data_IF_899780408048
#
_entry.id   IF_899780408048
#
_cell.length_a   1.000
_cell.length_b   1.000
_cell.length_c   1.000
_cell.angle_alpha   90.00
_cell.angle_beta   90.00
_cell.angle_gamma   90.00
#
_symmetry.space_group_name_H-M   'P 1'
#
loop_
_entity.id
_entity.type
_entity.pdbx_description
1 polymer ?
#
# COMPACT_ATOMS: atom_id res chain seq x y z
N UNK A 1 1.00 22.32 -15.29
CA UNK A 1 1.70 22.05 -13.61
C UNK A 1 1.76 20.66 -13.43
N UNK A 2 2.43 20.37 -12.09
CA UNK A 2 2.26 19.25 -11.94
C UNK A 2 1.59 18.78 -10.78
N UNK A 3 -0.01 18.09 -11.24
CA UNK A 3 -0.68 17.87 -10.06
C UNK A 3 -0.09 16.60 -8.64
N UNK A 4 1.20 16.84 -9.05
CA UNK A 4 1.87 15.42 -8.06
C UNK A 4 2.91 16.36 -6.84
N UNK A 5 2.52 15.96 -5.57
CA UNK A 5 3.19 16.34 -4.79
C UNK A 5 4.11 15.35 -3.94
N UNK A 6 5.69 15.21 -3.78
CA UNK A 6 5.75 13.94 -2.54
C UNK A 6 6.72 14.81 -1.36
N UNK A 7 6.47 14.37 -0.49
CA UNK A 7 6.66 14.77 0.77
C UNK A 7 7.67 13.38 1.71
N UNK A 8 8.73 13.79 1.37
CA UNK A 8 10.06 12.75 1.77
C UNK A 8 10.38 12.61 3.21
N UNK A 9 10.53 11.15 3.64
CA UNK A 9 10.89 11.29 5.13
C UNK A 9 12.64 10.32 5.04
N UNK A 10 13.39 10.88 5.63
CA UNK A 10 14.91 10.81 5.68
C UNK A 10 14.62 9.64 7.13
N UNK A 11 14.60 7.75 6.97
CA UNK A 11 15.11 7.77 8.45
C UNK A 11 16.51 7.30 8.26
N UNK A 12 17.87 7.65 8.43
CA UNK A 12 18.96 7.24 8.20
C UNK A 12 19.51 7.95 9.43
N UNK A 13 19.14 7.57 10.38
CA UNK A 13 19.60 7.90 11.63
C UNK A 13 18.87 7.31 12.84
N UNK A 14 19.92 6.76 13.58
CA UNK A 14 19.08 6.40 15.14
C UNK A 14 18.55 7.53 16.04
N UNK A 15 19.16 8.91 15.86
CA UNK A 15 18.22 9.81 16.30
C UNK A 15 16.84 10.25 15.52
N UNK A 16 16.90 9.84 14.54
CA UNK A 16 15.55 9.80 13.90
C UNK A 16 14.69 8.75 14.02
N UNK A 17 14.86 7.68 14.75
CA UNK A 17 14.06 6.51 15.03
C UNK A 17 13.19 6.60 16.32
N UNK A 18 13.90 7.30 17.31
CA UNK A 18 13.80 8.06 18.82
C UNK A 18 12.87 9.44 18.19
N UNK A 19 12.95 10.17 17.47
CA UNK A 19 12.12 11.04 16.82
C UNK A 19 10.54 10.57 16.50
N UNK A 20 10.96 9.88 15.32
CA UNK A 20 9.39 9.15 14.92
C UNK A 20 9.00 8.24 16.78
N UNK A 21 8.86 7.69 17.23
CA UNK A 21 8.78 7.02 18.76
C UNK A 21 8.04 8.16 19.30
N UNK A 22 8.65 9.33 19.50
CA UNK A 22 7.75 10.77 20.22
C UNK A 22 6.89 11.12 19.41
N UNK A 23 6.47 11.02 18.56
CA UNK A 23 5.53 11.45 17.46
C UNK A 23 4.65 10.90 17.78
N UNK A 24 4.92 9.55 17.18
CA UNK A 24 3.84 8.65 17.29
C UNK A 24 3.24 8.34 18.18
N UNK A 25 3.77 8.76 19.19
CA UNK A 25 2.74 8.68 20.79
C UNK A 25 1.36 9.31 20.66
N UNK A 26 1.40 10.46 19.72
CA UNK A 26 0.03 11.23 19.38
C UNK A 26 -0.38 10.02 18.17
N UNK A 27 -0.93 8.70 17.96
CA UNK A 27 -1.50 8.09 17.37
C UNK A 27 -2.33 8.96 16.25
N UNK A 28 -3.01 10.44 16.42
CA UNK A 28 -3.93 11.33 16.04
C UNK A 28 -2.92 12.19 14.85
N UNK A 29 -1.97 11.89 14.83
CA UNK A 29 -0.88 13.04 14.29
C UNK A 29 -1.29 13.21 12.77
N UNK A 30 -0.97 12.34 12.01
CA UNK A 30 -1.26 12.40 10.58
C UNK A 30 -2.68 12.69 10.40
N UNK A 31 -3.63 12.58 10.99
CA UNK A 31 -5.06 12.54 10.98
C UNK A 31 -5.39 14.25 10.87
N UNK A 32 -4.52 14.19 12.24
CA UNK A 32 -4.85 16.31 12.31
C UNK A 32 -3.73 16.97 10.95
N UNK A 33 -2.78 16.32 10.90
CA UNK A 33 -2.09 17.28 9.61
C UNK A 33 -3.04 17.10 8.45
N UNK A 34 -3.64 15.92 7.98
CA UNK A 34 -3.98 15.82 6.82
C UNK A 34 -5.69 16.79 6.97
N UNK A 35 -5.91 16.77 7.73
CA UNK A 35 -7.21 17.58 8.32
C UNK A 35 -7.16 19.25 7.62
N UNK A 36 -6.10 19.72 8.52
CA UNK A 36 -5.79 20.81 8.46
C UNK A 36 -4.68 21.34 6.91
N UNK A 37 -4.10 20.37 6.53
CA UNK A 37 -3.42 21.16 5.37
C UNK A 37 -3.37 20.67 3.96
N UNK A 38 -4.28 19.30 3.75
CA UNK A 38 -4.29 18.42 2.58
C UNK A 38 -5.60 18.19 2.26
N UNK A 39 -6.15 17.84 3.18
CA UNK A 39 -7.55 17.22 2.77
C UNK A 39 -8.51 18.37 1.56
N UNK A 40 -8.54 19.14 1.70
CA UNK A 40 -8.86 20.43 0.61
C UNK A 40 -8.20 20.83 -1.11
N UNK A 41 -6.91 20.39 -1.03
CA UNK A 41 -5.84 20.63 -1.55
C UNK A 41 -5.70 19.10 -2.75
N UNK A 42 -6.22 18.20 -1.98
CA UNK A 42 -5.72 16.77 -2.95
C UNK A 42 -6.89 16.04 -3.28
N UNK A 43 -7.12 15.43 -4.24
CA UNK A 43 -8.22 14.52 -4.55
C UNK A 43 -8.15 13.27 -3.85
N UNK A 44 -6.19 12.70 -3.88
CA UNK A 44 -5.95 11.99 -3.20
C UNK A 44 -4.49 11.72 -2.52
N UNK A 45 -4.76 11.16 -1.48
CA UNK A 45 -3.36 11.30 -0.57
C UNK A 45 -2.99 10.23 -0.69
N UNK A 46 -1.56 9.39 -0.77
CA UNK A 46 -1.34 8.02 -0.77
C UNK A 46 0.18 8.85 0.60
N UNK A 47 -0.32 7.35 1.51
CA UNK A 47 0.78 7.37 2.39
C UNK A 47 1.42 6.07 2.52
N UNK A 48 2.66 6.65 1.45
CA UNK A 48 3.89 4.47 2.09
C UNK A 48 4.72 4.56 3.41
N UNK A 49 4.07 3.50 3.66
CA UNK A 49 4.32 2.90 5.36
C UNK A 49 6.15 2.08 5.39
N UNK A 50 6.73 2.50 6.67
CA UNK A 50 7.87 1.33 6.99
C UNK A 50 6.98 0.19 7.13
N UNK A 51 7.67 -0.63 6.64
CA UNK A 51 7.58 -2.15 7.14
C UNK A 51 7.17 -3.10 8.40
N UNK A 52 7.02 -2.17 9.25
CA UNK A 52 6.57 -2.25 10.36
C UNK A 52 5.39 -2.46 10.96
N UNK A 53 4.50 -3.02 11.48
CA UNK A 53 3.44 -3.04 12.20
C UNK A 53 3.11 -2.17 13.14
N UNK A 54 3.64 -1.00 13.48
CA UNK A 54 3.34 -0.22 14.79
C UNK A 54 4.04 0.92 14.39
N UNK A 55 3.59 2.23 15.32
CA UNK A 55 3.95 3.68 15.17
C UNK A 55 3.80 4.15 14.34
N UNK A 56 4.12 4.36 13.17
CA UNK A 56 4.16 5.36 11.92
C UNK A 56 2.60 4.54 11.02
N UNK A 57 3.10 3.26 10.93
CA UNK A 57 1.87 2.26 10.32
C UNK A 57 0.65 2.25 10.96
N UNK A 58 0.47 2.50 12.33
CA UNK A 58 -0.51 3.13 12.86
C UNK A 58 -0.92 4.51 13.24
N UNK A 59 -0.02 5.04 12.94
CA UNK A 59 -0.60 6.27 12.84
C UNK A 59 -1.56 6.52 11.57
N UNK A 60 -0.67 6.23 10.25
CA UNK A 60 -1.22 6.36 9.08
C UNK A 60 -2.91 5.34 8.70
N UNK A 61 -2.57 4.19 9.29
CA UNK A 61 -3.88 3.49 8.87
C UNK A 61 -4.64 4.33 10.01
N UNK A 62 -4.39 4.76 11.34
CA UNK A 62 -5.56 6.35 12.01
C UNK A 62 -6.15 6.96 11.06
N UNK A 63 -4.97 7.51 10.20
CA UNK A 63 -5.83 8.24 9.14
C UNK A 63 -5.92 8.42 8.10
N UNK A 64 -6.16 7.33 7.37
CA UNK A 64 -6.36 6.56 6.26
C UNK A 64 -7.41 6.28 5.76
N UNK A 65 -8.67 6.17 4.94
CA UNK A 65 -9.62 5.75 4.77
C UNK A 65 -9.94 4.24 4.23
N UNK A 66 -8.45 3.89 3.08
CA UNK A 66 -8.43 2.57 2.93
C UNK A 66 -7.21 2.07 3.27
N UNK A 67 -6.74 0.88 2.91
CA UNK A 67 -5.15 0.80 2.80
C UNK A 67 -5.22 -0.53 1.83
N UNK A 68 -4.53 -0.38 0.98
CA UNK A 68 -3.85 -1.38 -0.03
C UNK A 68 -2.67 -2.42 0.32
N UNK A 69 -2.76 -3.79 0.58
CA UNK A 69 -1.97 -4.12 0.79
C UNK A 69 -0.75 -5.50 -0.19
N UNK A 70 0.48 -4.60 -0.73
CA UNK A 70 0.94 -5.43 -1.32
C UNK A 70 2.00 -6.72 -0.66
N UNK A 71 1.85 -7.98 -0.87
CA UNK A 71 2.02 -9.05 -1.17
C UNK A 71 3.03 -10.03 -2.05
N UNK A 72 4.03 -10.58 -2.05
CA UNK A 72 4.75 -11.25 -2.82
C UNK A 72 4.38 -12.65 -2.92
N UNK A 73 4.14 -13.41 -3.72
CA UNK A 73 3.84 -14.68 -3.75
C UNK A 73 5.00 -15.70 -2.41
N UNK A 74 4.89 -16.45 -1.82
CA UNK A 74 5.31 -16.88 -1.19
C UNK A 74 5.47 -17.42 0.38
N UNK A 75 5.48 -18.44 1.28
CA UNK A 75 5.26 -19.35 2.47
C UNK A 75 5.08 -18.26 3.53
N UNK A 76 6.32 -17.41 3.59
CA UNK A 76 6.55 -16.42 4.76
C UNK A 76 5.53 -15.39 4.83
N UNK A 77 5.08 -15.26 3.42
CA UNK A 77 3.92 -13.50 2.83
C UNK A 77 2.23 -14.19 3.95
N UNK A 78 1.99 -15.39 3.75
CA UNK A 78 0.38 -15.78 4.28
C UNK A 78 0.81 -15.44 5.99
N UNK A 79 1.88 -15.84 6.97
CA UNK A 79 1.56 -15.30 8.20
C UNK A 79 1.96 -13.86 8.46
N UNK A 80 2.78 -13.40 7.78
CA UNK A 80 2.76 -11.75 7.40
C UNK A 80 1.72 -11.02 7.75
N UNK A 81 0.66 -11.90 6.31
CA UNK A 81 -0.58 -11.10 6.15
C UNK A 81 -1.56 -11.03 7.01
N UNK A 82 -1.66 -12.70 7.72
CA UNK A 82 -2.31 -12.48 8.63
C UNK A 82 -2.27 -11.45 10.15
N UNK A 83 -0.92 -11.22 10.21
CA UNK A 83 -0.61 -10.63 11.71
C UNK A 83 -0.59 -9.11 10.81
N UNK A 84 -0.85 -8.91 9.68
CA UNK A 84 -0.76 -7.51 9.55
C UNK A 84 -2.25 -7.01 9.13
N UNK A 85 -3.69 -8.12 8.77
CA UNK A 85 -4.93 -8.32 8.76
C UNK A 85 -5.55 -8.15 10.52
N UNK A 86 -5.22 -8.59 11.09
CA UNK A 86 -5.58 -8.52 12.35
C UNK A 86 -5.17 -7.12 13.01
N UNK A 87 -4.00 -6.36 12.93
CA UNK A 87 -3.69 -5.24 13.46
C UNK A 87 -4.71 -3.94 12.31
N UNK A 88 -5.02 -4.19 10.95
CA UNK A 88 -5.93 -3.44 10.33
C UNK A 88 -7.27 -3.46 11.05
N UNK A 89 -7.73 -4.62 11.39
CA UNK A 89 -9.04 -5.29 12.09
C UNK A 89 -8.87 -4.59 13.20
N UNK A 90 -8.22 -4.53 14.56
CA UNK A 90 -7.58 -3.72 15.59
C UNK A 90 -7.87 -2.27 15.25
N UNK A 91 -7.05 -1.58 14.37
CA UNK A 91 -7.17 -0.35 14.35
C UNK A 91 -8.28 0.14 13.84
N UNK A 92 -9.34 -0.30 12.93
CA UNK A 92 -10.55 -0.34 12.77
C UNK A 92 -11.21 0.04 13.93
N UNK A 93 -11.43 -1.01 14.50
CA UNK A 93 -12.41 -1.36 15.83
C UNK A 93 -11.75 -0.42 16.96
N UNK A 94 -10.68 0.01 17.02
CA UNK A 94 -10.33 0.65 18.21
C UNK A 94 -10.03 2.21 17.90
N UNK A 95 -9.87 2.56 16.88
CA UNK A 95 -8.90 4.16 16.68
C UNK A 95 -9.56 4.24 15.52
N UNK A 96 -10.18 3.89 13.99
CA UNK A 96 -10.62 4.67 12.71
C UNK A 96 -11.40 3.58 12.40
N UNK A 97 -12.70 3.92 12.79
CA UNK A 97 -14.28 3.02 11.99
C UNK A 97 -14.00 3.12 10.63
N UNK A 98 -13.89 3.81 10.05
CA UNK A 98 -13.99 4.10 8.27
C UNK A 98 -13.05 3.17 7.92
N UNK A 99 -11.82 3.01 8.32
CA UNK A 99 -10.82 2.05 7.85
C UNK A 99 -11.08 0.87 7.28
N UNK A 100 -11.01 1.10 5.40
CA UNK A 100 -11.25 -0.48 4.59
C UNK A 100 -9.99 -1.04 4.29
N UNK A 101 -10.16 -2.40 3.73
CA UNK A 101 -8.78 -2.94 2.86
C UNK A 101 -9.59 -2.41 1.67
N UNK A 102 -8.66 -1.91 0.60
CA UNK A 102 -8.89 -1.27 -0.64
C UNK A 102 -9.03 -2.70 -1.55
N UNK A 103 -7.76 -3.48 -0.85
CA UNK A 103 -7.29 -4.71 -1.77
C UNK A 103 -5.92 -5.51 -1.20
N UNK A 104 -6.02 -6.92 -1.62
CA UNK A 104 -4.22 -7.56 -1.74
C UNK A 104 -4.02 -7.50 -3.08
N UNK A 105 -2.69 -6.89 -3.26
CA UNK A 105 -2.04 -6.58 -4.49
C UNK A 105 -1.19 -7.55 -4.43
N UNK A 106 -1.30 -8.45 -5.15
CA UNK A 106 -0.20 -9.67 -5.62
C UNK A 106 0.88 -8.78 -6.49
N UNK A 107 2.11 -9.26 -5.72
CA UNK A 107 3.76 -8.81 -6.39
C UNK A 107 4.40 -9.31 -6.76
N UNK A 108 5.45 -8.90 -8.10
CA UNK A 108 6.62 -10.17 -8.14
C UNK A 108 6.10 -11.28 -9.30
N UNK A 109 5.41 -10.95 -9.60
CA UNK A 109 4.51 -12.48 -9.92
C UNK A 109 5.29 -12.72 -11.12
N UNK A 110 5.87 -14.08 -10.97
CA UNK A 110 6.68 -14.91 -11.54
C UNK A 110 5.53 -16.40 -12.21
N UNK A 111 5.43 -16.28 -13.74
CA UNK A 111 4.41 -17.57 -14.15
C UNK A 111 4.93 -18.80 -13.77
N UNK A 112 4.39 -20.08 -13.97
CA UNK A 112 5.12 -21.31 -13.46
C UNK A 112 5.68 -21.90 -12.64
N UNK A 113 5.76 -20.59 -11.25
CA UNK A 113 6.17 -21.03 -9.76
C UNK A 113 4.94 -21.65 -9.31
N UNK A 114 5.30 -23.23 -8.62
CA UNK A 114 4.82 -24.02 -7.37
C UNK A 114 4.65 -22.73 -6.49
N UNK A 115 5.44 -21.91 -6.07
CA UNK A 115 5.05 -20.77 -4.88
C UNK A 115 4.03 -20.02 -5.34
N UNK A 116 3.68 -19.63 -6.90
CA UNK A 116 2.30 -19.29 -6.97
C UNK A 116 1.08 -19.58 -6.73
N UNK A 117 1.81 -20.78 -7.63
CA UNK A 117 -0.05 -21.49 -7.00
C UNK A 117 -0.33 -21.75 -5.79
N UNK A 118 0.43 -22.21 -5.02
CA UNK A 118 0.09 -22.39 -3.45
C UNK A 118 -0.28 -21.20 -3.27
N UNK A 119 0.06 -20.20 -2.95
CA UNK A 119 -0.01 -19.16 -2.27
C UNK A 119 -1.19 -18.42 -2.84
N UNK A 120 -1.46 -18.44 -4.15
CA UNK A 120 -2.87 -18.36 -4.79
C UNK A 120 -3.59 -18.99 -4.42
N UNK A 121 -4.13 -20.11 -4.29
CA UNK A 121 -4.72 -20.55 -3.87
C UNK A 121 -5.32 -20.30 -2.21
N UNK A 122 -4.18 -20.45 -1.60
CA UNK A 122 -4.30 -20.05 0.11
C UNK A 122 -4.99 -18.62 0.15
N UNK A 123 -4.11 -17.97 -0.54
CA UNK A 123 -5.14 -16.34 -0.17
C UNK A 123 -6.65 -16.28 -1.29
N UNK A 124 -6.59 -16.79 -1.88
CA UNK A 124 -8.58 -17.20 -2.36
C UNK A 124 -9.43 -17.74 -1.32
N UNK A 125 -8.93 -18.92 -0.94
CA UNK A 125 -9.47 -19.40 0.42
C UNK A 125 -10.05 -18.64 1.63
N UNK A 126 -9.39 -17.25 1.87
CA UNK A 126 -8.83 -16.62 2.79
C UNK A 126 -9.35 -15.68 3.10
N UNK A 127 -8.88 -14.39 1.66
CA UNK A 127 -9.39 -13.29 1.91
C UNK A 127 -9.62 -13.03 0.21
N UNK A 128 -10.76 -14.46 -0.20
CA UNK A 128 -10.79 -13.89 -1.68
C UNK A 128 -11.48 -12.61 -2.17
N UNK A 129 -12.33 -12.13 -1.44
CA UNK A 129 -13.22 -11.10 -1.63
C UNK A 129 -12.35 -9.32 -1.68
N UNK A 130 -11.20 -9.66 -1.05
CA UNK A 130 -9.86 -8.37 -0.89
C UNK A 130 -9.18 -8.89 -1.77
N UNK A 131 -8.89 -9.86 -2.43
CA UNK A 131 -7.75 -9.67 -3.84
C UNK A 131 -8.24 -9.06 -5.26
N UNK A 132 -7.46 -8.29 -4.81
CA UNK A 132 -7.35 -7.67 -6.62
C UNK A 132 -7.05 -8.22 -7.71
N UNK A 133 -7.47 -8.19 -8.87
CA UNK A 133 -7.78 -9.06 -10.20
C UNK A 133 -6.16 -8.90 -10.35
N UNK A 134 -6.09 -7.37 -10.38
CA UNK A 134 -4.69 -6.82 -11.38
C UNK A 134 -3.33 -7.61 -10.33
N UNK A 135 -2.12 -7.75 -10.98
CA UNK A 135 -0.57 -8.38 -10.45
C UNK A 135 -0.22 -7.87 -10.86
N UNK A 136 1.40 -7.41 -9.95
CA UNK A 136 2.35 -6.80 -10.90
C UNK A 136 2.93 -8.05 -10.94
N UNK A 137 3.79 -7.89 -12.46
CA UNK A 137 4.91 -9.10 -12.63
C UNK A 137 6.58 -8.91 -12.12
N UNK A 138 7.04 -9.22 -12.20
CA UNK A 138 8.25 -9.33 -11.76
C UNK A 138 9.30 -8.47 -13.69
N UNK A 139 9.22 -7.42 -13.40
CA UNK A 139 9.67 -6.79 -14.40
C UNK A 139 11.45 -6.14 -14.10
N UNK A 140 12.55 -6.35 -14.89
CA UNK A 140 13.64 -5.32 -15.03
C UNK A 140 13.51 -3.84 -15.33
N UNK A 141 12.25 -3.73 -16.06
CA UNK A 141 11.96 -2.05 -15.81
C UNK A 141 11.32 -1.90 -14.81
N UNK A 142 10.97 -2.32 -14.19
CA UNK A 142 10.36 -1.67 -13.13
C UNK A 142 12.21 -1.04 -12.18
N UNK A 143 12.81 -2.35 -11.97
CA UNK A 143 13.83 -2.22 -11.49
C UNK A 143 15.15 -1.11 -11.83
N UNK A 144 15.25 -0.88 -13.11
CA UNK A 144 15.55 -0.16 -13.69
C UNK A 144 15.20 1.43 -13.56
N UNK A 145 13.97 1.49 -13.89
CA UNK A 145 13.08 2.63 -13.11
C UNK A 145 13.27 3.09 -12.17
N UNK A 146 13.24 2.54 -10.56
CA UNK A 146 14.00 2.23 -9.42
C UNK A 146 15.23 3.34 -9.46
N UNK A 147 16.32 2.45 -9.94
CA UNK A 147 17.79 2.67 -10.25
C UNK A 147 17.97 4.25 -10.58
N UNK A 148 17.09 5.04 -11.63
CA UNK A 148 16.50 5.90 -11.85
C UNK A 148 16.05 6.76 -11.69
N UNK A 149 15.49 6.80 -10.57
CA UNK A 149 14.41 7.48 -9.62
C UNK A 149 13.25 7.97 -10.52
N UNK A 150 12.35 7.09 -11.51
CA UNK A 150 11.77 7.77 -12.20
C UNK A 150 10.44 6.66 -12.08
N UNK A 151 9.37 6.99 -12.07
CA UNK A 151 7.71 6.21 -12.52
C UNK A 151 8.29 5.54 -12.99
N UNK A 152 8.00 4.09 -13.38
CA UNK A 152 8.46 2.71 -14.04
C UNK A 152 7.16 3.62 -15.49
N UNK A 153 6.59 3.93 -15.28
CA UNK A 153 5.07 4.89 -16.59
C UNK A 153 5.89 5.21 -17.27
N UNK A 154 7.26 6.61 -16.89
CA UNK A 154 8.02 7.51 -17.51
C UNK A 154 9.04 7.04 -17.90
N UNK A 155 9.72 5.45 -17.76
CA UNK A 155 10.78 5.40 -18.14
C UNK A 155 10.02 4.33 -19.26
N UNK A 156 9.39 3.34 -19.43
CA UNK A 156 8.70 2.70 -20.48
C UNK A 156 7.46 2.75 -20.17
N UNK A 157 6.87 3.10 -20.70
CA UNK A 157 5.04 2.79 -20.64
C UNK A 157 4.49 1.62 -21.30
N UNK A 158 5.32 1.24 -22.63
CA UNK A 158 4.69 -0.29 -22.94
C UNK A 158 5.66 -1.49 -22.60
N UNK A 159 5.94 -1.51 -21.16
CA UNK A 159 6.67 -2.46 -20.71
C UNK A 159 5.44 -3.43 -19.27
N UNK A 160 5.67 -4.53 -19.13
CA UNK A 160 4.64 -5.08 -18.79
C UNK A 160 4.48 -4.62 -17.35
N UNK A 161 5.42 -4.34 -16.56
CA UNK A 161 5.18 -3.60 -15.12
C UNK A 161 3.98 -2.39 -15.28
N UNK A 162 4.33 -1.26 -16.68
CA UNK A 162 3.55 0.12 -16.24
C UNK A 162 2.24 -0.37 -16.76
N UNK A 163 2.34 -1.20 -17.91
CA UNK A 163 1.02 -1.66 -17.94
C UNK A 163 -0.09 -2.44 -17.00
N UNK A 164 0.48 -3.10 -16.11
CA UNK A 164 -0.06 -3.79 -14.57
C UNK A 164 -0.02 -2.61 -13.68
N UNK A 165 0.87 -1.39 -13.73
CA UNK A 165 0.19 -0.29 -12.93
C UNK A 165 -0.88 0.41 -12.96
N UNK A 166 -1.18 0.97 -14.36
CA UNK A 166 -1.96 1.42 -14.95
C UNK A 166 -3.74 0.37 -15.07
N UNK A 167 -3.18 -0.64 -14.77
CA UNK A 167 -4.50 -1.81 -14.80
C UNK A 167 -5.23 -1.47 -13.07
N UNK A 168 -4.09 -1.53 -12.32
CA UNK A 168 -3.90 -1.79 -10.83
C UNK A 168 -4.50 -0.08 -10.63
N UNK A 169 -4.47 0.79 -10.91
CA UNK A 169 -4.71 2.05 -10.94
C UNK A 169 -6.84 2.33 -11.81
N UNK A 170 -6.81 1.73 -12.62
CA UNK A 170 -8.34 1.38 -13.09
C UNK A 170 -8.89 0.74 -11.85
N UNK A 171 -8.39 -0.20 -11.60
CA UNK A 171 -9.13 -0.99 -11.04
C UNK A 171 -9.20 -0.68 -9.72
N UNK A 172 -8.89 0.11 -9.01
CA UNK A 172 -9.07 0.83 -7.91
C UNK A 172 -10.21 1.93 -7.96
N UNK A 173 -9.97 2.94 -9.14
CA UNK A 173 -10.74 3.71 -9.09
C UNK A 173 -12.37 3.25 -9.82
N UNK A 174 -12.23 2.08 -10.41
CA UNK A 174 -13.61 1.10 -10.57
C UNK A 174 -14.06 1.04 -9.07
N UNK A 175 -13.19 0.71 -8.42
CA UNK A 175 -13.92 0.01 -7.14
C UNK A 175 -14.50 1.21 -6.20
N UNK A 176 -13.60 2.50 -6.31
CA UNK A 176 -14.62 3.58 -5.59
C UNK A 176 -15.73 4.00 -6.02
N UNK A 177 -15.94 3.84 -7.70
CA UNK A 177 -16.94 4.63 -7.75
C UNK A 177 -18.31 3.32 -7.92
N UNK A 178 -18.01 2.24 -7.34
CA UNK A 178 -19.30 1.02 -7.28
C UNK A 178 -19.59 1.33 -5.54
N UNK A 179 -18.62 2.05 -4.72
CA UNK A 179 -19.01 2.30 -3.50
C UNK A 179 -19.67 3.83 -2.82
N UNK A 180 -20.02 4.55 -3.75
CA UNK A 180 -20.54 5.43 -4.04
C UNK A 180 -22.98 5.49 -4.32
N UNK A 181 -23.17 4.63 -4.61
CA UNK A 181 -24.37 4.45 -4.63
C UNK A 181 -24.93 3.39 -3.36
#
# INVERSE_FOLDING_TARGET
>A
MTNFRFYSISINSGEIEERINRLTRNIYLFENILNQYALEQYDYIIIDCPPYLKGLTTVALTAADSVLVPIRAGQFSISALKKMYNHILWVRENLNKRLSVEGILLTMFEPNTKAWGLTKKVLFENFGDDILHTVIPKSTTITEAEFYGKPTMLFDVKSSGSVAYLQLASELMNKGLLLEH
#
